data_IF_613941679720
#
_entry.id   IF_613941679720
#
_cell.length_a   1.000
_cell.length_b   1.000
_cell.length_c   1.000
_cell.angle_alpha   90.00
_cell.angle_beta   90.00
_cell.angle_gamma   90.00
#
_symmetry.space_group_name_H-M   'P 1'
#
loop_
_entity.id
_entity.type
_entity.pdbx_description
1 polymer ?
#
# COMPACT_ATOMS: atom_id res chain seq x y z
N UNK A 1 -5.94 -33.05 12.98
CA UNK A 1 -5.46 -31.66 13.91
C UNK A 1 -5.42 -30.86 13.08
N UNK A 2 -6.15 -29.56 13.15
CA UNK A 2 -6.16 -28.61 12.24
C UNK A 2 -4.82 -27.38 13.47
N UNK A 3 -4.13 -27.39 13.27
CA UNK A 3 -3.12 -26.52 13.61
C UNK A 3 -2.94 -25.33 12.14
N UNK A 4 -4.11 -23.96 12.82
CA UNK A 4 -4.21 -22.90 12.11
C UNK A 4 -3.20 -22.45 12.91
N UNK A 5 -1.81 -21.68 11.84
CA UNK A 5 -0.78 -20.94 12.33
C UNK A 5 -1.41 -19.61 12.45
N UNK A 6 -2.33 -19.06 13.66
CA UNK A 6 -2.35 -17.68 13.74
C UNK A 6 -1.73 -16.49 13.42
N UNK A 7 -1.13 -16.53 12.26
CA UNK A 7 -0.75 -15.51 11.34
C UNK A 7 -1.18 -14.01 12.24
N UNK A 8 -0.46 -13.03 12.53
CA UNK A 8 -0.88 -11.89 13.16
C UNK A 8 -1.40 -10.51 12.05
N UNK A 9 -2.73 -10.98 12.14
CA UNK A 9 -3.55 -10.23 10.92
C UNK A 9 -3.82 -8.97 11.83
N UNK A 10 -3.53 -7.79 10.95
CA UNK A 10 -4.08 -6.45 11.28
C UNK A 10 -4.96 -5.66 10.10
N UNK A 11 -5.89 -4.95 10.40
CA UNK A 11 -6.64 -4.01 9.36
C UNK A 11 -5.42 -3.65 8.61
N UNK A 12 -4.57 -2.79 9.12
CA UNK A 12 -3.47 -2.03 8.70
C UNK A 12 -2.35 -2.43 9.21
N UNK A 13 -1.00 -2.41 8.31
CA UNK A 13 0.18 -2.77 8.32
C UNK A 13 0.91 -1.11 9.13
N UNK A 14 0.43 -0.53 8.65
CA UNK A 14 0.86 1.11 8.69
C UNK A 14 0.46 2.00 10.08
N UNK A 15 0.23 3.09 10.16
CA UNK A 15 -0.15 4.30 10.81
C UNK A 15 -1.76 4.46 11.19
N UNK A 16 -1.88 3.61 11.78
CA UNK A 16 -3.48 3.10 11.78
C UNK A 16 -4.08 2.37 13.21
N UNK A 17 -4.62 3.46 14.34
CA UNK A 17 -4.96 2.53 15.54
C UNK A 17 -6.47 3.02 16.22
N UNK A 18 -6.42 2.47 17.33
CA UNK A 18 -7.93 2.87 18.33
C UNK A 18 -9.26 2.71 16.89
N UNK A 19 -9.34 1.21 15.82
CA UNK A 19 -10.14 1.28 15.08
C UNK A 19 -11.46 0.27 15.57
N UNK A 20 -12.43 1.09 15.14
CA UNK A 20 -14.00 0.58 15.46
C UNK A 20 -15.00 0.62 13.86
N UNK A 21 -15.61 -0.67 14.32
CA UNK A 21 -16.81 -0.93 12.84
C UNK A 21 -18.02 -0.32 13.84
N UNK A 22 -18.78 -0.11 12.26
CA UNK A 22 -20.28 -0.05 12.61
C UNK A 22 -21.21 -0.60 11.58
N UNK A 23 -22.62 -0.96 11.64
CA UNK A 23 -23.32 -1.31 10.50
C UNK A 23 -24.14 -0.40 9.97
N UNK A 24 -23.90 -0.08 8.70
CA UNK A 24 -24.68 0.86 7.62
C UNK A 24 -26.10 -0.21 7.45
N UNK A 25 -27.25 0.57 7.61
CA UNK A 25 -28.04 -0.12 7.41
C UNK A 25 -28.91 0.13 6.32
N UNK A 26 -28.70 1.47 5.58
CA UNK A 26 -28.69 1.87 4.55
C UNK A 26 -28.37 1.26 3.01
N UNK A 27 -26.93 0.70 3.16
CA UNK A 27 -25.89 0.32 2.28
C UNK A 27 -25.92 -1.45 2.70
N UNK A 28 -26.27 -1.57 3.83
CA UNK A 28 -26.09 -3.38 3.95
C UNK A 28 -24.47 -3.42 4.21
N UNK A 29 -23.86 -2.52 4.78
CA UNK A 29 -22.50 -2.72 4.38
C UNK A 29 -21.75 -2.97 6.63
N UNK A 30 -20.47 -3.09 6.34
CA UNK A 30 -19.98 -2.82 7.39
C UNK A 30 -18.66 -2.03 7.50
N UNK A 31 -18.84 -0.83 8.28
CA UNK A 31 -17.38 0.34 8.07
C UNK A 31 -17.18 0.44 8.87
N UNK A 32 -15.36 0.47 8.49
CA UNK A 32 -14.57 0.77 9.59
C UNK A 32 -13.85 2.11 9.51
N UNK A 33 -13.58 2.79 10.92
CA UNK A 33 -13.13 3.90 11.05
C UNK A 33 -11.92 3.57 11.92
N UNK A 34 -10.44 4.36 11.52
CA UNK A 34 -9.74 4.08 11.95
C UNK A 34 -8.79 5.57 12.19
N UNK A 35 -8.19 5.91 13.39
CA UNK A 35 -7.31 7.21 13.62
C UNK A 35 -6.46 7.01 13.59
N UNK A 36 -5.60 7.89 12.72
CA UNK A 36 -3.83 7.72 12.34
C UNK A 36 -3.24 8.87 12.86
N UNK A 37 -2.73 8.64 13.69
CA UNK A 37 -1.81 8.98 14.61
C UNK A 37 -0.65 10.09 13.47
N UNK A 38 -0.01 10.98 14.06
CA UNK A 38 0.98 11.98 13.36
C UNK A 38 2.43 11.18 12.94
N UNK A 39 3.05 11.00 12.10
CA UNK A 39 4.53 10.66 12.10
C UNK A 39 5.87 11.88 12.27
N UNK A 40 5.13 13.52 12.23
CA UNK A 40 6.48 14.47 12.81
C UNK A 40 6.21 14.41 14.36
N UNK A 41 6.63 15.33 14.69
CA UNK A 41 7.13 15.65 16.28
C UNK A 41 6.01 16.60 16.67
N UNK A 42 5.80 16.23 18.07
CA UNK A 42 4.91 16.88 18.75
C UNK A 42 5.46 18.86 18.82
N UNK A 43 6.35 18.79 18.69
CA UNK A 43 6.58 20.27 17.95
C UNK A 43 6.21 20.37 17.06
N UNK A 44 6.05 20.05 16.13
CA UNK A 44 5.39 20.04 14.94
C UNK A 44 3.92 20.49 14.98
N UNK A 45 3.35 19.54 15.42
CA UNK A 45 1.57 19.59 15.80
C UNK A 45 1.13 20.25 16.41
N UNK A 46 2.10 20.87 17.11
CA UNK A 46 1.91 22.13 18.31
C UNK A 46 2.56 23.50 17.34
N UNK A 47 3.26 23.68 16.44
CA UNK A 47 3.30 24.59 15.37
C UNK A 47 2.42 24.66 14.08
N UNK A 48 1.64 23.59 13.85
CA UNK A 48 1.21 23.78 12.78
C UNK A 48 -0.76 23.86 13.43
N UNK A 49 -0.76 23.24 14.73
CA UNK A 49 -2.05 24.25 15.34
C UNK A 49 -2.95 23.00 15.39
N UNK A 50 -2.99 21.81 14.75
CA UNK A 50 -3.56 20.35 14.54
C UNK A 50 -2.83 19.31 14.69
N UNK A 51 -3.34 17.94 14.91
CA UNK A 51 -2.50 17.06 15.01
C UNK A 51 -3.80 15.56 14.76
N UNK A 52 -2.96 14.47 14.22
CA UNK A 52 -3.98 13.55 13.81
C UNK A 52 -4.81 13.42 12.48
N UNK A 53 -5.47 12.74 12.51
CA UNK A 53 -6.34 12.30 11.19
C UNK A 53 -6.72 11.02 11.49
N UNK A 54 -8.33 10.93 10.52
CA UNK A 54 -9.11 9.79 10.84
C UNK A 54 -8.73 8.94 8.94
N UNK A 55 -8.55 7.75 8.83
CA UNK A 55 -8.60 6.86 7.66
C UNK A 55 -9.74 7.48 7.06
N UNK A 56 -9.63 7.32 5.56
CA UNK A 56 -10.82 7.20 4.85
C UNK A 56 -12.28 5.96 5.24
N UNK A 57 -13.42 6.24 5.62
CA UNK A 57 -14.18 5.30 5.89
C UNK A 57 -13.44 3.68 4.44
N UNK A 58 -13.71 2.68 6.01
CA UNK A 58 -13.23 1.40 4.98
C UNK A 58 -14.65 0.38 4.65
N UNK A 59 -15.30 0.00 4.07
CA UNK A 59 -16.13 -1.35 4.08
C UNK A 59 -15.29 -2.86 4.55
N UNK A 60 -15.62 -3.64 5.43
CA UNK A 60 -15.07 -4.26 5.84
C UNK A 60 -15.72 -6.12 5.49
N UNK A 61 -15.12 -7.02 5.15
CA UNK A 61 -15.56 -7.88 4.64
C UNK A 61 -14.48 -9.54 4.73
N UNK A 62 -15.70 -10.74 4.91
CA UNK A 62 -14.62 -11.61 5.05
C UNK A 62 -14.20 -12.03 3.49
N UNK A 63 -12.76 -12.11 3.80
CA UNK A 63 -12.18 -12.81 2.22
C UNK A 63 -12.63 -14.19 2.04
N UNK A 64 -13.64 -15.09 1.22
CA UNK A 64 -14.58 -16.14 1.62
C UNK A 64 -13.81 -16.54 0.22
N UNK A 65 -12.72 -16.23 -0.52
CA UNK A 65 -11.67 -17.02 -1.39
C UNK A 65 -10.42 -17.18 -0.70
N UNK A 66 -9.93 -16.75 -0.01
CA UNK A 66 -9.06 -17.01 0.79
C UNK A 66 -9.15 -17.86 2.43
N UNK A 67 -10.44 -17.52 2.89
CA UNK A 67 -11.06 -18.23 3.96
C UNK A 67 -10.37 -17.46 5.68
N UNK A 68 -9.35 -16.92 5.44
CA UNK A 68 -8.71 -16.47 6.34
C UNK A 68 -8.11 -14.87 6.40
N UNK A 69 -8.57 -14.03 5.61
CA UNK A 69 -8.41 -12.51 5.59
C UNK A 69 -9.80 -12.01 5.84
N UNK A 70 -9.46 -10.61 6.15
CA UNK A 70 -10.50 -9.60 5.81
C UNK A 70 -10.08 -8.59 4.51
N UNK A 71 -11.18 -8.13 3.60
CA UNK A 71 -10.92 -7.40 2.84
C UNK A 71 -11.54 -6.17 3.30
N UNK A 72 -10.44 -5.26 2.62
CA UNK A 72 -10.84 -3.42 3.48
C UNK A 72 -10.63 -2.77 2.07
N UNK A 73 -12.08 -2.61 1.73
CA UNK A 73 -12.19 -0.93 0.61
C UNK A 73 -12.59 0.14 1.04
N UNK A 74 -12.04 0.69 0.27
CA UNK A 74 -12.52 2.48 0.81
C UNK A 74 -13.92 2.50 0.49
N UNK A 75 -14.81 3.31 1.22
CA UNK A 75 -16.19 3.56 1.06
C UNK A 75 -16.34 3.92 -0.61
N UNK A 76 -17.77 3.40 -1.36
CA UNK A 76 -17.83 4.27 -3.08
C UNK A 76 -17.86 5.52 -2.95
N UNK A 77 -18.38 5.82 -1.84
CA UNK A 77 -18.53 7.52 -1.84
C UNK A 77 -17.52 8.42 -1.66
N UNK A 78 -16.02 7.92 -1.76
CA UNK A 78 -14.92 8.95 -1.95
C UNK A 78 -15.03 8.72 -3.62
N UNK A 79 -15.14 7.73 -4.52
CA UNK A 79 -14.97 7.74 -5.67
C UNK A 79 -15.92 8.87 -6.54
N UNK A 80 -16.83 9.60 -6.23
CA UNK A 80 -17.32 10.90 -6.20
C UNK A 80 -16.69 11.86 -6.02
N UNK A 81 -15.36 12.26 -5.15
CA UNK A 81 -14.05 13.25 -5.83
C UNK A 81 -13.72 13.02 -6.54
N UNK A 82 -13.38 12.06 -7.70
CA UNK A 82 -12.74 11.64 -9.10
C UNK A 82 -13.55 12.44 -9.55
N UNK A 83 -12.69 13.59 -10.24
CA UNK A 83 -12.85 14.88 -11.44
C UNK A 83 -12.34 14.38 -12.74
N UNK A 84 -10.38 13.95 -13.16
CA UNK A 84 -10.15 13.76 -14.24
C UNK A 84 -9.53 12.68 -13.87
N UNK A 85 -9.44 11.82 -14.65
CA UNK A 85 -9.00 10.59 -15.26
C UNK A 85 -7.40 10.25 -15.97
N UNK A 86 -6.60 9.48 -15.96
CA UNK A 86 -5.42 9.06 -16.46
C UNK A 86 -5.57 8.12 -17.02
N UNK A 87 -5.60 6.89 -18.00
CA UNK A 87 -5.44 5.66 -18.12
C UNK A 87 -4.34 5.26 -18.39
N UNK A 88 -3.65 4.80 -18.26
CA UNK A 88 -2.44 4.11 -19.06
C UNK A 88 -2.09 2.26 -19.15
N UNK A 89 -1.46 2.45 -19.94
CA UNK A 89 -1.83 0.72 -20.16
C UNK A 89 -0.45 0.24 -21.42
N UNK A 90 0.26 -1.20 -21.05
CA UNK A 90 1.26 -1.37 -21.94
C UNK A 90 2.72 -0.87 -21.80
N UNK A 91 2.55 -0.68 -20.67
CA UNK A 91 3.58 -0.11 -20.53
C UNK A 91 4.50 -0.98 -19.71
N UNK A 92 5.81 -1.34 -20.15
CA UNK A 92 7.12 -2.12 -19.70
C UNK A 92 7.93 -1.21 -18.89
N UNK A 93 7.91 -1.57 -17.45
CA UNK A 93 8.72 -1.17 -16.57
C UNK A 93 10.06 -2.20 -16.95
N UNK A 94 11.42 -1.91 -17.22
CA UNK A 94 12.76 -2.46 -17.05
C UNK A 94 13.38 -2.38 -15.63
N UNK A 95 14.00 -2.99 -15.59
CA UNK A 95 14.63 -3.43 -14.32
C UNK A 95 15.60 -2.02 -13.99
N UNK A 96 15.08 -1.54 -12.38
CA UNK A 96 15.70 -0.50 -12.18
C UNK A 96 15.16 1.09 -12.50
N UNK A 97 14.35 0.93 -13.63
CA UNK A 97 13.68 2.30 -14.55
C UNK A 97 12.41 2.81 -13.18
N UNK A 98 12.86 4.17 -13.57
CA UNK A 98 11.99 5.00 -13.27
C UNK A 98 10.57 5.58 -13.93
N UNK A 99 9.50 5.31 -14.24
CA UNK A 99 8.17 5.74 -15.60
C UNK A 99 7.84 7.41 -14.86
N UNK A 100 8.06 8.15 -14.98
CA UNK A 100 7.07 9.64 -14.49
C UNK A 100 6.27 9.42 -15.37
N UNK A 101 5.04 9.79 -14.13
CA UNK A 101 3.49 10.20 -14.87
C UNK A 101 3.25 11.67 -14.73
N UNK A 102 3.20 12.40 -15.74
CA UNK A 102 3.11 13.56 -16.04
C UNK A 102 1.67 14.32 -15.47
N UNK A 103 1.17 14.66 -14.22
CA UNK A 103 -0.08 14.73 -13.62
C UNK A 103 0.10 16.06 -13.36
N UNK A 104 -1.41 16.71 -13.87
CA UNK A 104 -1.68 18.16 -13.08
C UNK A 104 -1.40 18.31 -11.73
N UNK A 105 -1.84 17.72 -10.90
CA UNK A 105 -2.09 17.73 -9.20
C UNK A 105 -1.38 16.52 -8.77
N UNK A 106 -0.14 15.70 -8.30
CA UNK A 106 0.57 14.63 -7.54
C UNK A 106 0.11 14.78 -6.09
N UNK A 107 -0.30 15.39 -5.12
CA UNK A 107 -0.27 15.51 -3.77
C UNK A 107 -1.86 15.38 -3.75
N UNK A 108 -2.83 15.00 -4.25
CA UNK A 108 -4.14 14.34 -4.13
C UNK A 108 -5.09 13.47 -5.25
N UNK A 109 -4.48 12.42 -5.13
CA UNK A 109 -4.83 11.22 -6.15
C UNK A 109 -5.69 10.24 -5.58
N UNK A 110 -6.47 9.27 -6.70
CA UNK A 110 -7.08 8.06 -6.04
C UNK A 110 -6.40 7.32 -7.62
N UNK A 111 -4.97 6.33 -7.24
CA UNK A 111 -4.57 5.89 -8.14
C UNK A 111 -4.66 3.99 -8.21
N UNK A 112 -5.35 3.44 -9.29
CA UNK A 112 -5.55 2.16 -9.52
C UNK A 112 -4.76 1.68 -10.45
N UNK A 113 -3.62 0.55 -10.00
CA UNK A 113 -2.66 -0.08 -11.01
C UNK A 113 -2.87 -1.13 -10.52
N UNK A 114 -2.75 -2.01 -12.14
CA UNK A 114 -2.38 -3.55 -12.05
C UNK A 114 -0.69 -3.70 -12.94
N UNK A 115 -0.43 -4.81 -11.82
CA UNK A 115 1.19 -5.19 -12.72
C UNK A 115 1.05 -6.91 -13.12
N UNK A 116 1.26 -6.97 -14.15
CA UNK A 116 1.71 -8.45 -14.97
C UNK A 116 2.60 -8.75 -14.66
N UNK A 117 3.07 -9.91 -14.26
CA UNK A 117 4.86 -10.12 -14.52
C UNK A 117 5.27 -11.38 -15.67
N UNK A 118 6.26 -10.47 -15.76
CA UNK A 118 6.81 -11.73 -16.63
C UNK A 118 7.61 -12.99 -16.44
N UNK A 119 7.15 -13.79 -17.22
CA UNK A 119 7.61 -15.42 -17.17
C UNK A 119 8.97 -15.54 -16.67
N UNK A 120 9.60 -14.93 -17.54
CA UNK A 120 11.41 -14.59 -16.87
C UNK A 120 11.80 -14.18 -15.74
N UNK A 121 10.61 -13.07 -15.40
CA UNK A 121 11.26 -12.26 -14.02
C UNK A 121 11.06 -13.37 -12.96
N UNK A 122 9.58 -14.09 -13.01
CA UNK A 122 9.17 -15.22 -11.86
C UNK A 122 10.39 -16.59 -12.13
N UNK A 123 10.92 -16.70 -12.95
CA UNK A 123 11.83 -17.84 -12.96
C UNK A 123 12.96 -17.42 -12.28
N UNK A 124 13.51 -16.09 -12.69
CA UNK A 124 14.53 -15.61 -11.78
C UNK A 124 14.47 -15.42 -10.32
N UNK A 125 13.21 -15.60 -10.09
CA UNK A 125 13.00 -15.14 -8.67
C UNK A 125 12.81 -16.28 -7.29
N UNK A 126 12.24 -17.53 -8.48
CA UNK A 126 12.69 -18.35 -7.66
C UNK A 126 13.99 -19.14 -7.86
N UNK A 127 15.16 -18.60 -7.89
CA UNK A 127 16.57 -18.80 -8.22
C UNK A 127 17.37 -17.76 -7.01
N UNK A 128 16.56 -16.92 -6.19
CA UNK A 128 17.05 -16.24 -5.20
C UNK A 128 16.17 -16.93 -4.06
N UNK A 129 17.36 -17.78 -3.11
CA UNK A 129 17.13 -18.16 -1.63
C UNK A 129 17.53 -17.52 -0.44
N UNK A 130 17.06 -16.21 -0.85
CA UNK A 130 16.42 -14.80 -0.05
C UNK A 130 15.47 -14.53 1.04
N UNK A 131 15.34 -14.72 2.03
CA UNK A 131 14.10 -14.34 2.82
C UNK A 131 13.74 -12.87 3.09
N UNK A 132 12.10 -12.72 2.47
CA UNK A 132 12.30 -11.21 2.57
C UNK A 132 11.13 -11.19 3.55
N UNK A 133 11.57 -9.78 4.09
CA UNK A 133 10.43 -8.63 4.65
C UNK A 133 10.54 -7.19 4.71
N UNK A 134 9.08 -6.89 4.46
CA UNK A 134 9.52 -5.58 4.48
C UNK A 134 10.10 -4.90 5.26
N UNK A 135 9.72 -5.21 7.00
CA UNK A 135 10.79 -4.02 7.74
C UNK A 135 12.51 -4.31 7.82
N UNK A 136 12.57 -5.20 6.84
CA UNK A 136 14.36 -5.65 7.55
C UNK A 136 15.06 -5.80 6.20
N UNK A 137 14.81 -5.58 4.59
CA UNK A 137 15.17 -6.12 3.48
C UNK A 137 15.41 -4.84 3.43
N UNK A 138 15.57 -3.49 3.58
CA UNK A 138 16.21 -2.24 2.75
C UNK A 138 15.35 -1.89 2.05
N UNK A 139 14.03 -2.26 2.25
CA UNK A 139 12.76 -1.14 1.68
C UNK A 139 13.37 -1.07 -0.04
N UNK A 140 12.85 -0.04 -0.40
CA UNK A 140 12.17 0.59 -1.98
C UNK A 140 13.94 0.48 -2.44
N UNK A 141 14.87 1.17 -1.85
CA UNK A 141 16.44 0.75 -2.03
C UNK A 141 17.08 -0.67 -2.43
N UNK A 142 16.26 -1.65 -1.91
CA UNK A 142 16.92 -3.43 -1.74
C UNK A 142 16.09 -4.13 -3.01
N UNK A 143 17.61 -3.90 -4.20
CA UNK A 143 16.61 -4.70 -5.24
C UNK A 143 17.04 -6.30 -5.46
N UNK A 144 15.64 -6.87 -5.64
CA UNK A 144 16.12 -8.36 -5.87
C UNK A 144 15.61 -8.98 -7.54
N UNK A 145 15.53 -10.04 -7.66
CA UNK A 145 15.14 -10.57 -9.11
C UNK A 145 13.50 -9.97 -9.56
N UNK A 146 12.92 -10.14 -8.38
CA UNK A 146 11.40 -9.76 -8.93
C UNK A 146 10.74 -9.04 -7.65
N UNK A 147 11.97 -7.74 -7.63
CA UNK A 147 11.10 -6.56 -6.61
C UNK A 147 12.15 -5.84 -6.43
N UNK A 148 12.28 -4.60 -5.50
CA UNK A 148 10.66 -4.02 -5.44
C UNK A 148 10.09 -3.40 -7.11
N UNK A 149 8.96 -3.28 -7.19
CA UNK A 149 7.92 -2.91 -8.40
C UNK A 149 6.38 -2.23 -7.76
N UNK A 150 6.36 -1.05 -8.18
CA UNK A 150 5.28 -0.55 -7.67
C UNK A 150 5.12 1.50 -7.87
N UNK A 151 4.14 1.92 -7.04
CA UNK A 151 4.00 3.37 -6.98
C UNK A 151 5.46 4.06 -6.40
N UNK A 152 5.63 5.19 -6.74
CA UNK A 152 6.55 6.29 -5.93
C UNK A 152 5.49 7.07 -5.72
N UNK A 153 4.57 7.98 -4.59
CA UNK A 153 4.04 8.87 -4.53
C UNK A 153 4.24 9.34 -3.42
N UNK A 154 3.76 11.05 -3.42
CA UNK A 154 4.54 12.10 -3.26
C UNK A 154 5.63 12.21 -2.88
N UNK A 155 6.57 11.98 -3.96
CA UNK A 155 7.72 11.98 -4.73
C UNK A 155 8.37 13.49 -5.44
N UNK A 156 9.37 14.36 -4.98
CA UNK A 156 9.99 15.42 -5.75
C UNK A 156 10.90 15.64 -5.89
N UNK A 157 11.21 15.28 -7.35
CA UNK A 157 13.21 15.54 -7.89
C UNK A 157 13.62 16.28 -7.87
N UNK A 158 13.13 17.13 -6.95
CA UNK A 158 13.65 18.39 -6.81
C UNK A 158 14.40 18.61 -5.31
N UNK A 159 13.63 18.23 -4.33
CA UNK A 159 13.64 18.11 -3.18
C UNK A 159 14.31 16.60 -2.75
N UNK A 160 15.65 16.61 -2.51
CA UNK A 160 16.90 15.49 -2.23
C UNK A 160 15.97 14.25 -2.45
N UNK A 161 15.31 14.11 -3.62
CA UNK A 161 14.38 12.72 -3.82
C UNK A 161 13.84 12.54 -2.91
N UNK A 162 13.12 13.29 -1.96
CA UNK A 162 11.66 12.44 -1.25
C UNK A 162 10.70 12.05 -2.07
N UNK A 163 10.66 10.67 -1.48
CA UNK A 163 9.54 9.95 -1.71
C UNK A 163 8.95 8.83 -0.88
N UNK A 164 7.86 8.31 -1.33
CA UNK A 164 6.81 7.32 -0.37
C UNK A 164 7.06 6.15 -1.64
N UNK A 165 7.13 4.99 -1.27
CA UNK A 165 6.81 3.62 -1.95
C UNK A 165 5.92 2.81 -1.71
N UNK A 166 4.93 2.53 -2.22
CA UNK A 166 4.02 1.32 -2.38
C UNK A 166 4.11 0.54 -3.51
N UNK A 167 4.77 -0.69 -3.12
CA UNK A 167 5.03 -2.08 -3.96
C UNK A 167 5.09 -3.59 -3.62
N UNK A 168 4.86 -3.80 -4.30
CA UNK A 168 5.42 -6.00 -4.32
C UNK A 168 6.59 -5.81 -4.23
N UNK A 169 7.04 -6.94 -3.91
CA UNK A 169 8.44 -7.78 -4.12
C UNK A 169 7.78 -9.30 -3.54
N UNK A 170 8.20 -10.45 -5.10
CA UNK A 170 7.98 -11.66 -4.77
C UNK A 170 9.45 -12.21 -4.22
N UNK A 171 9.65 -12.90 -3.33
CA UNK A 171 10.68 -13.61 -2.80
C UNK A 171 10.69 -14.86 -3.73
N UNK A 172 12.09 -15.58 -3.30
CA UNK A 172 12.48 -17.15 -3.48
C UNK A 172 11.31 -18.38 -3.90
N UNK A 173 10.25 -18.02 -2.40
CA UNK A 173 8.99 -18.87 -2.22
C UNK A 173 8.12 -18.47 -3.20
N UNK A 174 7.99 -17.81 -3.86
CA UNK A 174 7.13 -17.15 -4.79
C UNK A 174 6.50 -16.57 -3.94
N UNK A 175 6.44 -16.11 -2.77
CA UNK A 175 5.32 -15.33 -1.83
C UNK A 175 5.54 -13.91 -1.69
N UNK A 176 4.21 -13.52 -2.44
CA UNK A 176 4.64 -12.05 -2.51
C UNK A 176 4.54 -11.46 -1.52
N UNK A 177 5.00 -10.31 -1.13
CA UNK A 177 4.98 -9.39 -0.17
C UNK A 177 4.46 -7.73 -0.72
N UNK A 178 3.48 -7.24 0.25
CA UNK A 178 2.94 -5.68 0.10
C UNK A 178 3.59 -4.84 0.67
N UNK A 179 4.47 -3.93 0.41
CA UNK A 179 5.54 -2.80 1.23
C UNK A 179 5.20 -1.67 0.78
N UNK A 180 4.97 -0.44 2.35
CA UNK A 180 4.83 0.42 2.01
C UNK A 180 6.32 1.38 2.75
N UNK A 181 7.16 1.87 1.94
CA UNK A 181 8.66 2.51 2.59
C UNK A 181 8.44 3.95 2.48
N UNK A 182 8.59 4.35 4.07
CA UNK A 182 8.33 5.99 4.19
C UNK A 182 9.77 6.11 4.45
N UNK A 183 10.53 5.59 4.65
CA UNK A 183 12.14 5.88 4.75
C UNK A 183 12.89 6.90 3.90
N UNK A 184 12.82 7.45 3.14
CA UNK A 184 12.88 8.79 2.28
C UNK A 184 11.56 9.65 1.93
N UNK A 185 10.56 9.33 2.93
CA UNK A 185 9.61 10.08 3.04
C UNK A 185 9.65 11.64 3.51
N UNK A 186 10.79 11.75 4.46
CA UNK A 186 11.29 13.06 5.12
C UNK A 186 11.75 12.76 6.43
N UNK A 187 10.09 12.51 7.36
CA UNK A 187 10.08 12.52 8.74
C UNK A 187 10.08 10.76 9.43
N UNK A 188 9.10 9.97 8.44
CA UNK A 188 9.20 8.62 8.93
C UNK A 188 10.12 7.63 8.59
N UNK A 189 10.97 6.87 9.18
CA UNK A 189 11.66 5.46 8.55
C UNK A 189 12.16 4.65 9.09
N UNK A 190 9.88 4.01 8.48
CA UNK A 190 9.99 2.47 8.63
C UNK A 190 8.95 2.38 7.28
N UNK A 191 9.65 0.88 7.21
CA UNK A 191 8.85 0.04 6.27
C UNK A 191 8.16 -0.69 6.50
N UNK A 192 6.55 -0.64 6.57
CA UNK A 192 5.84 -1.33 6.61
C UNK A 192 5.28 -2.55 5.91
N UNK A 193 4.88 -3.59 6.06
CA UNK A 193 3.82 -4.26 5.16
C UNK A 193 4.06 -5.61 5.49
N UNK A 194 3.04 -6.77 4.65
CA UNK A 194 3.16 -8.50 5.18
C UNK A 194 3.25 -8.89 3.87
N UNK A 195 3.73 -10.15 3.50
CA UNK A 195 2.82 -11.28 2.93
C UNK A 195 1.52 -11.03 2.50
N UNK A 196 1.12 -10.72 1.43
CA UNK A 196 -0.29 -10.82 0.97
C UNK A 196 -0.73 -12.36 -0.13
N UNK A 197 -1.37 -12.97 0.44
CA UNK A 197 -1.96 -14.03 -0.50
C UNK A 197 -2.43 -13.85 -1.47
N UNK A 198 -1.75 -14.20 -2.90
CA UNK A 198 -2.48 -13.78 -4.01
C UNK A 198 -2.82 -15.18 -4.81
N UNK A 199 -4.11 -15.72 -5.63
CA UNK A 199 -4.39 -16.31 -5.69
C UNK A 199 -4.69 -17.23 -7.16
N UNK A 200 -4.51 -18.55 -7.36
CA UNK A 200 -4.20 -19.14 -8.74
C UNK A 200 -5.05 -18.23 -9.75
N UNK A 201 -6.26 -18.05 -9.48
CA UNK A 201 -7.37 -17.11 -10.45
C UNK A 201 -6.68 -15.56 -10.58
N UNK A 202 -5.77 -15.13 -10.09
CA UNK A 202 -5.32 -13.97 -9.64
C UNK A 202 -4.21 -13.28 -11.30
N UNK A 203 -4.63 -13.20 -12.20
CA UNK A 203 -3.56 -12.69 -13.48
C UNK A 203 -2.40 -11.80 -12.93
N UNK A 204 -3.00 -10.58 -12.40
CA UNK A 204 -2.22 -9.21 -12.37
C UNK A 204 -1.99 -9.30 -10.66
N UNK A 205 -1.16 -8.59 -10.37
CA UNK A 205 -1.18 -7.55 -8.96
C UNK A 205 -1.95 -6.75 -9.23
N UNK A 206 -2.88 -6.30 -8.04
CA UNK A 206 -3.76 -5.09 -8.21
C UNK A 206 -3.46 -3.66 -7.32
N UNK A 207 -3.39 -2.74 -7.22
CA UNK A 207 -2.75 -2.27 -6.27
C UNK A 207 -3.74 -1.10 -6.55
N UNK A 208 -4.32 -0.16 -5.07
CA UNK A 208 -4.73 1.27 -4.95
C UNK A 208 -4.32 2.13 -3.88
N UNK A 209 -3.90 3.35 -4.53
CA UNK A 209 -3.32 3.98 -3.65
C UNK A 209 -4.07 5.18 -3.45
N UNK A 210 -4.32 6.01 -2.99
CA UNK A 210 -5.35 7.11 -1.91
C UNK A 210 -3.85 8.09 -1.26
N UNK A 211 -3.82 9.07 -2.07
CA UNK A 211 -3.00 9.99 -1.84
C UNK A 211 -3.68 11.29 -1.27
N UNK A 212 -3.03 12.06 -0.21
CA UNK A 212 -3.87 13.52 0.42
C UNK A 212 -3.06 14.00 0.67
N UNK A 213 -1.92 14.96 0.46
CA UNK A 213 -1.18 15.46 0.92
C UNK A 213 -0.30 15.04 2.10
N UNK A 214 -0.77 14.70 3.07
CA UNK A 214 0.40 13.82 4.25
C UNK A 214 -0.02 13.00 4.41
N UNK A 215 -0.90 12.55 3.75
CA UNK A 215 -1.40 10.82 4.14
C UNK A 215 -1.46 10.30 2.99
N UNK A 216 -0.70 8.48 2.71
CA UNK A 216 -1.04 8.08 1.87
C UNK A 216 -1.57 6.69 2.25
N UNK A 217 -2.98 5.94 1.79
CA UNK A 217 -3.27 4.85 2.34
C UNK A 217 -3.49 4.00 1.37
N UNK A 218 -2.82 2.28 1.11
CA UNK A 218 -2.21 1.96 0.15
C UNK A 218 -3.19 0.27 0.11
N UNK A 219 -3.94 -0.11 -0.72
CA UNK A 219 -4.86 -1.57 -0.71
C UNK A 219 -4.22 -2.33 -1.68
N UNK A 220 -4.07 -3.46 -1.40
CA UNK A 220 -3.60 -4.66 -2.35
C UNK A 220 -4.36 -5.62 -2.25
N UNK A 221 -4.00 -5.98 -3.92
CA UNK A 221 -4.92 -7.37 -4.12
C UNK A 221 -6.45 -7.06 -3.52
N UNK A 222 -7.35 -6.11 -3.98
CA UNK A 222 -8.60 -5.79 -4.35
C UNK A 222 -8.90 -5.50 -2.21
N UNK A 223 -7.77 -4.82 -1.28
CA UNK A 223 -8.07 -4.71 0.02
C UNK A 223 -7.39 -6.18 1.03
N UNK A 224 -6.87 -7.20 0.91
CA UNK A 224 -6.50 -7.74 1.75
C UNK A 224 -5.27 -7.95 2.21
N UNK A 225 -4.45 -6.92 2.05
CA UNK A 225 -3.52 -6.01 2.65
C UNK A 225 -3.87 -4.94 2.69
N UNK A 226 -3.44 -3.82 3.71
CA UNK A 226 -3.54 -2.20 3.23
C UNK A 226 -2.63 -1.90 4.51
N UNK A 227 -2.11 -0.71 3.76
CA UNK A 227 -0.86 -0.23 4.70
C UNK A 227 -1.24 1.41 4.79
N UNK A 228 -1.10 2.26 6.10
CA UNK A 228 -1.27 3.98 5.92
C UNK A 228 -0.29 4.68 6.53
N UNK A 229 -0.15 5.51 5.72
CA UNK A 229 1.39 6.30 6.51
C UNK A 229 0.72 7.58 6.40
N UNK A 230 2.25 8.33 7.40
CA UNK A 230 1.81 9.36 7.76
C UNK A 230 3.64 10.41 6.87
N UNK A 231 2.84 11.30 5.67
CA UNK A 231 4.43 11.60 5.65
C UNK A 231 4.41 12.81 5.43
N UNK A 232 5.43 13.95 5.26
CA UNK A 232 6.27 15.40 5.28
C UNK A 232 7.14 15.92 4.36
N UNK A 233 6.59 15.44 3.14
CA UNK A 233 7.69 16.04 2.07
C UNK A 233 7.43 17.36 2.04
#
# INVERSE_FOLDING_TARGET
MCRRSGSNMRYDWGNFYASKTFYDPAKRRRVLWGWVGEADSERADVSKGWASLQGVPRTVLLDTKTGANLLQWPVEEVETLRANSTDLSGITVDHGSVFPLDLRRATQLDIEAEFQLDRRAIAAALDDDVGYSCSTSGGAAARGALGPFGLLVLADRRRRGEQTAVYFYVDGSLATHFCQDESRSSRANDVVGSAVPVLEDEATLSLRVLVDHSIVESFAQGGRSTATSRVYS
#
